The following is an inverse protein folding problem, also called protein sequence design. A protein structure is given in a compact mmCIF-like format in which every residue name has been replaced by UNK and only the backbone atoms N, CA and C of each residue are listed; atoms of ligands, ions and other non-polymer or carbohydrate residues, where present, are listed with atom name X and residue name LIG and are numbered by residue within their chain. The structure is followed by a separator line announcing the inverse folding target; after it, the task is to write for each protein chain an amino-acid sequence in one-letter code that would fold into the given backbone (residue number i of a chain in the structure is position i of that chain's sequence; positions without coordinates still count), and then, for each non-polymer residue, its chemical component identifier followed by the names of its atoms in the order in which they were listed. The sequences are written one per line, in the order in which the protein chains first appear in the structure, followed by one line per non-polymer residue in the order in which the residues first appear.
data_IF_577118753787
#
_entry.id   IF_577118753787
#
_cell.length_a   1.000
_cell.length_b   1.000
_cell.length_c   1.000
_cell.angle_alpha   90.00
_cell.angle_beta   90.00
_cell.angle_gamma   90.00
#
_symmetry.space_group_name_H-M   'P 1'
#
loop_
_entity.id
_entity.type
_entity.pdbx_description
1 polymer ?
#
# COMPACT_ATOMS: atom_id res chain seq x y z
N UNK A 1 -6.27 17.27 31.14
CA UNK A 1 -6.80 17.30 29.99
C UNK A 1 -6.96 15.83 30.06
N UNK A 2 -8.13 15.09 29.39
CA UNK A 2 -8.34 14.06 29.73
C UNK A 2 -8.06 13.96 27.70
N UNK A 3 -7.37 12.33 27.84
CA UNK A 3 -7.22 11.81 26.18
C UNK A 3 -8.30 11.47 25.58
N UNK A 4 -9.44 11.94 25.03
CA UNK A 4 -10.35 11.15 24.77
C UNK A 4 -9.75 10.03 23.90
N UNK A 5 -9.24 8.69 24.16
CA UNK A 5 -8.95 7.71 23.41
C UNK A 5 -9.99 7.61 22.60
N UNK A 6 -10.06 7.52 21.24
CA UNK A 6 -10.79 7.39 20.17
C UNK A 6 -10.81 5.64 20.19
N UNK A 7 -11.93 5.05 21.17
CA UNK A 7 -11.96 3.78 21.65
C UNK A 7 -12.64 3.19 20.18
N UNK A 8 -12.26 3.49 19.05
CA UNK A 8 -12.91 2.96 17.97
C UNK A 8 -11.90 2.59 16.82
N UNK A 9 -10.32 2.94 16.96
CA UNK A 9 -9.34 2.59 16.17
C UNK A 9 -8.87 0.99 16.64
N UNK A 10 -8.94 0.48 17.45
CA UNK A 10 -8.09 -0.67 17.95
C UNK A 10 -8.77 -1.98 18.04
N UNK A 11 -10.00 -2.28 17.41
CA UNK A 11 -11.01 -2.86 17.58
C UNK A 11 -10.87 -3.65 16.09
N UNK A 12 -10.76 -3.23 14.93
CA UNK A 12 -10.88 -3.30 13.48
C UNK A 12 -9.54 -4.11 12.96
N UNK A 13 -8.60 -3.61 13.37
CA UNK A 13 -7.21 -4.08 12.88
C UNK A 13 -6.60 -5.18 12.46
N UNK A 14 -7.17 -6.49 13.33
CA UNK A 14 -6.45 -7.79 13.17
C UNK A 14 -7.10 -8.87 12.28
N UNK A 15 -8.60 -8.96 12.82
CA UNK A 15 -9.98 -10.29 12.26
C UNK A 15 -10.47 -9.73 10.73
N UNK A 16 -10.29 -8.00 10.44
CA UNK A 16 -11.06 -7.61 9.20
C UNK A 16 -10.06 -6.82 8.13
N UNK A 17 -8.85 -7.25 7.70
CA UNK A 17 -7.98 -7.59 7.00
C UNK A 17 -8.25 -8.29 5.65
N UNK A 18 -8.46 -7.68 4.31
CA UNK A 18 -8.89 -8.38 3.37
C UNK A 18 -7.89 -9.74 3.07
N UNK A 19 -7.86 -10.69 2.67
CA UNK A 19 -6.91 -11.59 2.08
C UNK A 19 -5.67 -10.97 1.40
N UNK A 20 -6.50 -10.89 0.55
CA UNK A 20 -5.62 -10.22 -0.59
C UNK A 20 -4.61 -8.93 -0.27
N UNK A 21 -4.79 -8.17 0.46
CA UNK A 21 -4.29 -7.15 1.83
C UNK A 21 -2.88 -7.58 1.88
N UNK A 22 -3.23 -8.35 2.85
CA UNK A 22 -2.13 -9.69 3.19
C UNK A 22 -0.84 -10.65 2.47
N UNK A 23 -1.71 -10.59 0.93
CA UNK A 23 -0.06 -11.12 0.62
C UNK A 23 -0.41 -10.39 -0.88
N UNK A 24 0.89 -9.52 -0.51
CA UNK A 24 1.10 -8.23 -1.83
C UNK A 24 0.98 -9.33 -3.40
N UNK A 25 1.47 -10.25 -3.66
CA UNK A 25 1.34 -11.04 -4.88
C UNK A 25 0.63 -11.75 -5.20
N UNK A 26 -0.78 -11.47 -4.04
CA UNK A 26 -2.66 -11.66 -4.63
C UNK A 26 -2.24 -11.87 -6.37
N UNK A 27 -3.26 -12.82 -6.87
CA UNK A 27 -4.06 -13.09 -8.09
C UNK A 27 -3.98 -11.58 -8.88
N UNK A 28 -5.28 -11.26 -7.97
CA UNK A 28 -6.31 -9.83 -7.98
C UNK A 28 -5.25 -9.03 -8.65
N UNK A 29 -4.24 -8.31 -7.84
CA UNK A 29 -2.73 -7.09 -8.12
C UNK A 29 -2.24 -7.35 -9.21
N UNK A 30 -2.19 -8.59 -10.37
CA UNK A 30 -1.80 -8.78 -11.67
C UNK A 30 -2.35 -7.77 -12.89
N UNK A 31 -3.71 -8.19 -12.86
CA UNK A 31 -4.73 -7.66 -13.34
C UNK A 31 -5.22 -6.11 -13.26
N UNK A 32 -5.18 -5.14 -13.81
CA UNK A 32 -5.68 -3.63 -13.52
C UNK A 32 -7.13 -3.93 -13.24
N UNK A 33 -7.90 -4.85 -14.18
CA UNK A 33 -9.52 -4.93 -13.91
C UNK A 33 -9.78 -5.76 -12.80
N UNK A 34 -9.39 -6.62 -12.13
CA UNK A 34 -9.25 -7.42 -11.34
C UNK A 34 -8.93 -6.15 -9.86
N UNK A 35 -7.87 -5.74 -10.17
CA UNK A 35 -7.77 -4.87 -8.90
C UNK A 35 -8.28 -3.76 -8.75
N UNK A 36 -8.97 -3.11 -9.76
CA UNK A 36 -10.46 -2.22 -9.57
C UNK A 36 -11.13 -2.79 -9.42
N UNK A 37 -11.96 -4.53 -9.47
CA UNK A 37 -12.72 -4.69 -9.42
C UNK A 37 -13.04 -5.05 -7.65
N UNK A 38 -11.47 -5.63 -7.53
CA UNK A 38 -11.51 -5.18 -5.63
C UNK A 38 -11.75 -4.53 -4.82
N UNK A 39 -10.81 -3.15 -5.52
CA UNK A 39 -11.37 -1.98 -4.66
C UNK A 39 -13.07 -1.23 -5.18
N UNK A 40 -13.40 -1.86 -5.84
CA UNK A 40 -14.88 -1.70 -6.05
C UNK A 40 -15.88 -2.77 -4.94
N UNK A 41 -15.51 -3.57 -4.79
CA UNK A 41 -16.44 -4.13 -4.14
C UNK A 41 -15.85 -3.94 -2.42
N UNK A 42 -14.86 -3.64 -1.89
CA UNK A 42 -14.41 -2.65 -0.89
C UNK A 42 -14.74 -1.44 -0.75
N UNK A 43 -15.87 -0.84 -1.37
CA UNK A 43 -16.11 0.56 -1.53
C UNK A 43 -15.05 1.81 -1.35
N UNK A 44 -14.10 1.21 -1.88
CA UNK A 44 -12.75 2.31 -2.41
C UNK A 44 -12.85 2.79 -3.61
N UNK A 45 -11.86 3.75 -3.45
CA UNK A 45 -12.14 4.23 -4.60
C UNK A 45 -11.51 3.86 -6.09
N UNK A 46 -12.21 3.17 -6.89
CA UNK A 46 -11.70 2.39 -7.91
C UNK A 46 -12.00 2.86 -9.42
N UNK A 47 -10.55 2.66 -10.26
CA UNK A 47 -10.12 3.12 -11.75
C UNK A 47 -9.55 1.84 -11.82
N UNK A 48 -10.34 1.76 -13.39
CA UNK A 48 -9.44 0.58 -14.23
C UNK A 48 -8.14 1.15 -14.93
N UNK A 49 -8.50 2.58 -15.33
CA UNK A 49 -7.55 3.36 -15.79
C UNK A 49 -6.73 3.48 -14.81
N UNK A 50 -6.76 3.86 -13.47
CA UNK A 50 -5.64 4.26 -12.48
C UNK A 50 -4.41 2.59 -12.70
N UNK A 51 -5.48 2.14 -12.22
CA UNK A 51 -4.73 0.68 -12.37
C UNK A 51 -3.40 0.22 -13.33
N UNK A 52 -4.27 0.47 -14.27
CA UNK A 52 -3.24 0.64 -15.54
C UNK A 52 -2.53 1.38 -15.45
N UNK A 53 -2.61 2.28 -14.80
CA UNK A 53 -1.28 3.64 -14.90
C UNK A 53 -0.40 2.89 -13.78
N UNK A 54 -0.33 2.41 -13.05
CA UNK A 54 0.39 1.87 -11.62
C UNK A 54 1.42 0.71 -12.24
N UNK A 55 2.46 1.42 -12.20
CA UNK A 55 3.61 0.21 -12.72
C UNK A 55 3.11 -0.98 -11.97
N UNK A 56 3.07 -2.58 -12.46
CA UNK A 56 3.14 -3.84 -11.97
C UNK A 56 2.29 -3.93 -11.14
N UNK A 57 2.16 -5.34 -10.49
CA UNK A 57 1.05 -5.54 -9.33
C UNK A 57 1.21 -4.81 -7.83
N UNK A 58 2.57 -4.58 -7.76
CA UNK A 58 3.14 -4.54 -5.60
C UNK A 58 2.23 -2.75 -5.94
N UNK A 59 2.31 -2.07 -6.94
CA UNK A 59 2.08 -0.66 -7.01
C UNK A 59 0.69 -0.49 -6.86
N UNK A 60 0.07 -1.94 -7.60
CA UNK A 60 -1.53 -2.03 -7.20
C UNK A 60 -1.95 -2.42 -5.77
N UNK A 61 -1.58 -3.41 -5.22
CA UNK A 61 -1.61 -3.92 -3.96
C UNK A 61 -1.28 -2.44 -2.78
N UNK A 62 -0.22 -1.47 -3.25
CA UNK A 62 0.36 -0.86 -2.05
C UNK A 62 -0.82 0.41 -2.68
N UNK A 63 -1.55 1.08 -3.63
CA UNK A 63 -2.67 1.76 -3.88
C UNK A 63 -3.81 1.52 -3.39
N UNK A 64 -4.35 -0.10 -3.74
CA UNK A 64 -5.27 -0.42 -2.46
C UNK A 64 -5.25 0.14 -0.82
N UNK A 65 -4.01 -0.48 -0.69
CA UNK A 65 -3.53 -0.73 0.50
C UNK A 65 -4.08 0.72 1.26
N UNK A 66 -3.00 2.21 0.59
CA UNK A 66 -3.42 3.56 0.97
C UNK A 66 -4.66 3.52 0.81
N UNK A 67 -5.90 3.15 0.21
CA UNK A 67 -7.11 3.47 0.10
C UNK A 67 -7.85 2.83 1.08
N UNK A 68 -7.61 1.72 1.49
CA UNK A 68 -8.42 0.99 2.72
C UNK A 68 -7.60 1.47 3.72
N UNK A 69 -6.24 1.83 4.18
CA UNK A 69 -6.29 2.14 5.31
C UNK A 69 -6.99 3.45 5.72
N UNK A 70 -6.83 4.92 4.97
CA UNK A 70 -7.70 5.82 5.02
C UNK A 70 -9.03 5.52 4.96
N UNK A 71 -9.91 4.61 4.44
CA UNK A 71 -11.10 4.17 4.92
C UNK A 71 -10.89 3.46 6.16
N UNK A 72 -10.37 2.99 6.88
CA UNK A 72 -9.92 2.07 8.19
C UNK A 72 -9.95 3.44 8.99
N UNK A 73 -9.45 4.71 8.77
CA UNK A 73 -9.50 5.45 9.60
C UNK A 73 -7.80 5.52 10.54
N UNK A 74 -6.71 4.44 9.54
CA UNK A 74 -5.51 4.18 9.61
C UNK A 74 -5.06 5.25 9.73
N UNK A 75 -5.10 6.59 10.06
CA UNK A 75 -3.98 7.32 10.03
C UNK A 75 -3.79 8.15 11.13
N UNK A 76 -2.48 9.41 10.62
CA UNK A 76 -1.91 9.97 12.02
C UNK A 76 -1.95 11.29 10.99
N UNK A 77 -2.11 12.38 12.39
CA UNK A 77 -2.48 13.81 11.71
C UNK A 77 -0.83 14.50 12.54
N UNK A 78 -0.18 15.06 11.55
CA UNK A 78 0.96 15.67 11.82
C UNK A 78 1.04 16.93 12.33
N UNK A 79 1.90 17.53 12.78
CA UNK A 79 2.38 18.13 13.57
C UNK A 79 1.68 20.19 12.60
N UNK A 80 1.48 19.76 11.66
CA UNK A 80 1.46 21.20 10.56
C UNK A 80 0.36 20.64 9.72
N UNK A 81 -1.07 19.86 10.91
CA UNK A 81 -2.60 19.77 10.48
C UNK A 81 -3.01 18.92 9.25
N UNK A 82 -1.25 18.37 8.45
CA UNK A 82 -1.85 17.36 7.60
C UNK A 82 -2.32 15.89 7.94
N UNK A 83 -2.73 15.37 7.35
CA UNK A 83 -3.20 13.82 7.74
C UNK A 83 -2.30 12.78 6.76
N UNK A 84 -1.73 12.15 7.40
CA UNK A 84 -1.35 10.72 6.25
C UNK A 84 -1.37 9.45 6.50
N UNK A 85 -1.41 8.41 6.34
CA UNK A 85 -1.45 7.11 6.56
C UNK A 85 -0.38 6.58 7.78
N UNK A 86 -0.95 6.05 8.72
CA UNK A 86 0.03 5.50 9.60
C UNK A 86 0.24 3.96 9.54
N UNK A 87 1.14 4.19 8.98
CA UNK A 87 1.88 2.67 8.30
C UNK A 87 2.68 1.91 9.59
N UNK A 88 2.85 2.13 10.73
CA UNK A 88 2.71 1.28 11.95
C UNK A 88 1.79 0.76 12.46
N UNK A 89 0.39 1.27 12.46
CA UNK A 89 -0.73 0.62 12.05
C UNK A 89 -1.09 -0.49 11.07
N UNK A 90 -0.72 0.20 9.84
CA UNK A 90 -0.99 -0.63 8.74
C UNK A 90 -0.23 -2.01 8.73
N UNK A 91 1.14 -2.11 9.46
CA UNK A 91 2.13 -3.02 9.17
C UNK A 91 1.18 -3.94 10.55
N UNK A 92 0.95 -3.44 11.91
CA UNK A 92 0.26 -4.22 12.47
C UNK A 92 -1.01 -4.81 12.05
N UNK A 93 -1.52 -4.09 11.39
CA UNK A 93 -3.00 -4.85 10.55
C UNK A 93 -2.59 -6.24 9.33
N UNK A 94 -1.26 -6.21 9.76
CA UNK A 94 -0.86 -7.50 8.97
C UNK A 94 -0.40 -6.69 7.17
N UNK A 95 -0.43 -5.95 6.87
CA UNK A 95 -0.02 -5.46 5.47
C UNK A 95 1.52 -5.04 5.56
N UNK A 96 2.25 -6.15 4.51
CA UNK A 96 3.31 -5.39 4.10
C UNK A 96 3.33 -4.49 2.87
N UNK A 97 4.00 -3.28 3.32
CA UNK A 97 4.33 -2.30 2.00
C UNK A 97 5.21 -2.40 1.08
N UNK A 98 5.91 -3.43 1.30
CA UNK A 98 6.74 -4.23 -0.16
C UNK A 98 7.30 -2.93 -0.15
N UNK A 99 8.14 -1.92 0.51
CA UNK A 99 8.93 -0.53 -0.31
C UNK A 99 9.55 -0.08 -1.16
N UNK A 100 10.62 -0.74 -1.07
CA UNK A 100 11.79 -1.74 -1.93
C UNK A 100 11.66 -1.65 -3.22
N UNK A 101 10.57 -3.28 -3.33
CA UNK A 101 10.01 -4.26 -4.46
C UNK A 101 9.44 -2.85 -5.54
N UNK A 102 8.68 -2.14 -4.78
CA UNK A 102 7.74 -1.28 -5.60
C UNK A 102 8.27 -0.26 -6.16
N UNK A 103 9.72 0.24 -5.64
CA UNK A 103 10.16 1.20 -5.82
C UNK A 103 11.34 0.63 -7.63
N UNK A 104 11.51 -1.09 -7.42
CA UNK A 104 12.10 -1.38 -8.38
C UNK A 104 11.27 -1.36 -9.43
N UNK A 105 9.63 -1.90 -9.37
CA UNK A 105 8.67 -2.52 -10.46
C UNK A 105 8.51 -1.10 -11.01
N UNK A 106 8.75 0.28 -10.27
CA UNK A 106 8.51 1.50 -10.99
C UNK A 106 10.08 2.19 -11.55
N UNK A 107 11.11 1.01 -11.13
CA UNK A 107 12.19 1.48 -11.88
C UNK A 107 12.68 0.74 -13.55
N UNK A 108 12.10 -0.47 -13.38
CA UNK A 108 12.28 -1.34 -14.15
C UNK A 108 10.79 -0.64 -15.60
N UNK A 109 9.73 -0.34 -15.02
CA UNK A 109 8.69 0.30 -15.84
C UNK A 109 8.90 1.40 -16.38
N UNK A 110 9.98 2.58 -15.94
CA UNK A 110 10.78 3.06 -16.61
C UNK A 110 11.97 3.37 -17.51
N UNK A 111 12.23 2.00 -17.52
CA UNK A 111 13.11 1.28 -18.34
C UNK A 111 14.44 1.58 -17.54
N UNK A 112 14.53 2.05 -16.57
CA UNK A 112 16.27 2.01 -15.71
C UNK A 112 16.12 0.52 -15.57
N UNK A 113 17.53 0.50 -15.87
CA UNK A 113 18.58 -0.92 -15.73
C UNK A 113 19.33 -0.46 -14.48
N UNK A 114 18.95 -0.58 -13.02
CA UNK A 114 20.16 -0.55 -12.13
C UNK A 114 21.45 -1.91 -12.34
N UNK A 115 22.03 -1.24 -12.76
CA UNK A 115 23.92 -1.70 -12.98
C UNK A 115 24.42 -1.68 -11.70
N UNK A 116 24.45 -2.74 -10.52
CA UNK A 116 25.56 -2.76 -9.22
C UNK A 116 27.06 -2.72 -10.36
N UNK A 117 27.58 -1.63 -10.08
CA UNK A 117 29.16 -1.43 -9.70
C UNK A 117 29.28 -2.21 -8.78
N UNK A 118 29.63 -3.37 -9.71
CA UNK A 118 31.04 -4.28 -8.60
C UNK A 118 32.36 -3.80 -9.09
N UNK A 119 33.17 -3.31 -8.55
CA UNK A 119 34.51 -3.69 -9.05
C UNK A 119 35.06 -1.68 -8.74
N UNK A 120 34.66 -1.15 -8.30
CA UNK A 120 36.08 -0.32 -8.24
C UNK A 120 36.50 -0.11 -6.57
N UNK A 121 37.12 -0.97 -6.20
CA UNK A 121 38.25 -0.36 -5.15
C UNK A 121 39.04 -2.04 -4.78
N UNK A 122 39.68 -2.98 -5.61
CA UNK A 122 41.11 -3.41 -5.65
C UNK A 122 42.03 -2.62 -5.92
N UNK A 123 43.00 -2.10 -4.75
CA UNK A 123 44.47 -1.63 -4.79
C UNK A 123 44.94 -1.21 -3.22
#
# INVERSE_FOLDING_TARGET
MARLRSASAATVAAGYTPAELLDPRHAVWTNPKHAAQWMEDHHLNSSVARMRDLPGPLNRHGHAAQQWAHAQGLTTRYPGGGVGIDWHQVNAAGINWASGARIMEKLEHAGVTITKDNDTNGS
#
